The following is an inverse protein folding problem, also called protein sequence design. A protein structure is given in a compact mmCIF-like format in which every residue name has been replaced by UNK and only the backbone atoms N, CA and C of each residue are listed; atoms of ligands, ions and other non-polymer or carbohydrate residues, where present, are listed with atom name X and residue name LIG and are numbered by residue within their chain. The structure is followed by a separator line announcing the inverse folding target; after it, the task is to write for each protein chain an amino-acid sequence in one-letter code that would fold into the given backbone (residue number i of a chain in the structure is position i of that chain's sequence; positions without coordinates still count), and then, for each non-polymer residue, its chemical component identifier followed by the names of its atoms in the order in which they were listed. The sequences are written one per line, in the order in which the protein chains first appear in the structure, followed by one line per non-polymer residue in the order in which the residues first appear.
data_IF_458787024835
#
_entry.id   IF_458787024835
#
_cell.length_a   1.000
_cell.length_b   1.000
_cell.length_c   1.000
_cell.angle_alpha   90.00
_cell.angle_beta   90.00
_cell.angle_gamma   90.00
#
_symmetry.space_group_name_H-M   'P 1'
#
loop_
_entity.id
_entity.type
_entity.pdbx_description
1 polymer ?
#
# COMPACT_ATOMS: atom_id res chain seq x y z
N UNK A 1 16.30 -0.02 10.64
CA UNK A 1 15.09 0.01 10.04
C UNK A 1 15.21 0.45 8.17
N UNK A 2 13.69 0.42 7.82
CA UNK A 2 14.16 0.42 6.32
C UNK A 2 13.70 2.17 6.11
N UNK A 3 14.33 2.85 5.65
CA UNK A 3 14.07 4.60 5.12
C UNK A 3 12.41 5.07 4.79
N UNK A 4 12.79 3.95 3.58
CA UNK A 4 11.47 3.97 2.82
C UNK A 4 10.05 3.69 3.00
N UNK A 5 10.18 3.00 4.08
CA UNK A 5 8.72 3.05 4.75
C UNK A 5 8.04 4.15 5.37
N UNK A 6 8.85 5.08 5.32
CA UNK A 6 8.13 6.86 5.32
C UNK A 6 7.77 7.36 4.48
N UNK A 7 8.50 6.64 3.27
CA UNK A 7 8.07 7.62 2.24
C UNK A 7 6.18 7.36 1.82
N UNK A 8 5.40 8.79 0.98
CA UNK A 8 4.45 8.55 0.91
C UNK A 8 3.79 7.51 -0.36
N UNK A 9 2.94 7.23 -0.54
CA UNK A 9 2.73 5.99 -1.84
C UNK A 9 2.84 6.89 -2.54
N UNK A 10 1.96 8.19 -2.69
CA UNK A 10 2.36 9.32 -4.11
C UNK A 10 2.49 10.47 -3.52
N UNK A 11 3.21 11.85 -4.46
CA UNK A 11 3.74 12.53 -4.31
C UNK A 11 2.67 13.83 -3.21
N UNK A 12 2.07 13.96 -1.87
CA UNK A 12 1.20 14.83 -1.42
C UNK A 12 0.04 14.17 -0.64
N UNK A 13 0.12 13.04 -0.75
CA UNK A 13 -0.77 11.79 -0.32
C UNK A 13 -0.21 11.46 0.68
N UNK A 14 -1.29 11.34 1.95
CA UNK A 14 -0.92 11.24 3.60
C UNK A 14 -0.31 9.97 3.72
N UNK A 15 -0.94 8.92 2.96
CA UNK A 15 -0.81 7.33 3.22
C UNK A 15 0.57 6.96 2.33
N UNK A 16 1.21 6.22 3.88
CA UNK A 16 2.67 5.57 3.58
C UNK A 16 2.88 4.62 3.19
N UNK A 17 3.86 4.20 2.84
CA UNK A 17 4.42 2.63 2.22
C UNK A 17 4.47 1.73 3.79
N UNK A 18 4.56 2.28 4.56
CA UNK A 18 4.98 1.93 5.80
C UNK A 18 3.32 0.91 6.50
N UNK A 19 2.12 2.00 5.96
CA UNK A 19 0.59 1.50 6.21
C UNK A 19 0.49 0.47 5.53
N UNK A 20 0.75 0.35 4.34
CA UNK A 20 0.36 -0.61 3.10
C UNK A 20 0.99 -2.07 3.45
N UNK A 21 2.02 -2.19 4.04
CA UNK A 21 2.99 -3.19 4.28
C UNK A 21 2.22 -3.92 6.35
N UNK A 22 1.68 -2.52 6.81
CA UNK A 22 0.75 -2.82 7.86
C UNK A 22 -0.09 -3.86 7.49
N UNK A 23 -0.99 -3.27 6.66
CA UNK A 23 -2.30 -3.57 6.31
C UNK A 23 -2.29 -5.37 5.56
N UNK A 24 -1.02 -5.36 4.99
CA UNK A 24 -0.73 -7.01 4.62
C UNK A 24 -0.26 -7.85 5.78
N UNK A 25 0.40 -6.96 6.51
CA UNK A 25 0.67 -8.08 8.02
C UNK A 25 -0.07 -8.49 8.72
N UNK A 26 -1.01 -7.33 9.61
CA UNK A 26 -1.46 -7.07 10.60
C UNK A 26 -3.26 -7.16 10.23
N UNK A 27 -3.57 -6.33 8.90
CA UNK A 27 -4.88 -6.40 8.75
C UNK A 27 -5.86 -7.24 7.24
N UNK A 28 -4.94 -8.22 7.82
CA UNK A 28 -5.16 -9.32 6.30
C UNK A 28 -5.76 -8.47 5.03
N UNK A 29 -4.84 -7.53 4.51
CA UNK A 29 -5.30 -7.26 3.46
C UNK A 29 -4.75 -8.42 1.90
N UNK A 30 -5.43 -9.06 1.39
CA UNK A 30 -5.38 -9.83 0.18
C UNK A 30 -4.60 -9.65 -0.99
N UNK A 31 -4.97 -8.11 -1.56
CA UNK A 31 -5.01 -7.89 -2.91
C UNK A 31 -4.74 -6.29 -2.96
N UNK A 32 -4.51 -6.21 -4.26
CA UNK A 32 -4.22 -4.23 -4.55
C UNK A 32 -5.33 -4.00 -3.63
N UNK A 33 -6.58 -4.34 -4.12
CA UNK A 33 -7.92 -3.95 -3.75
C UNK A 33 -8.44 -3.67 -2.09
N UNK A 34 -8.11 -4.82 -1.84
CA UNK A 34 -7.78 -4.44 -0.25
C UNK A 34 -6.77 -3.51 0.42
N UNK A 35 -5.97 -2.88 -0.44
CA UNK A 35 -4.98 -2.02 0.54
C UNK A 35 -5.43 -0.59 -0.33
N UNK A 36 -5.87 -0.35 -1.56
CA UNK A 36 -6.26 0.43 -1.98
C UNK A 36 -7.60 1.50 -2.16
N UNK A 37 -8.54 0.55 -2.00
CA UNK A 37 -9.65 0.51 -2.16
C UNK A 37 -10.20 0.72 -0.86
N UNK A 38 -9.65 -0.16 0.25
CA UNK A 38 -10.60 -0.36 1.26
C UNK A 38 -10.03 0.00 2.58
N UNK A 39 -8.29 -0.01 2.95
CA UNK A 39 -7.48 -0.21 4.02
C UNK A 39 -7.19 1.17 3.99
N UNK A 40 -6.81 1.83 2.45
CA UNK A 40 -6.46 3.41 2.72
C UNK A 40 -6.87 4.19 1.58
N UNK A 41 -8.10 3.54 1.22
CA UNK A 41 -8.91 4.44 0.27
C UNK A 41 -8.31 5.72 -0.92
N UNK A 42 -7.13 5.48 -0.79
CA UNK A 42 -6.49 5.88 -2.38
C UNK A 42 -7.18 5.44 -3.42
N UNK A 43 -7.81 4.36 -3.85
CA UNK A 43 -8.46 4.27 -4.85
C UNK A 43 -9.84 4.72 -4.93
N UNK A 44 -10.52 5.96 -4.00
CA UNK A 44 -11.70 6.28 -4.24
C UNK A 44 -11.51 7.69 -5.37
N UNK A 45 -9.72 8.22 -5.70
CA UNK A 45 -9.38 8.96 -7.01
C UNK A 45 -8.77 7.72 -8.26
N UNK A 46 -9.81 7.78 -9.34
CA UNK A 46 -9.07 6.93 -10.11
C UNK A 46 -7.67 6.74 -10.78
N UNK A 47 -7.17 8.34 -10.55
CA UNK A 47 -5.98 8.32 -10.73
C UNK A 47 -4.79 8.06 -9.97
N UNK A 48 -5.07 8.22 -8.64
CA UNK A 48 -4.58 8.19 -7.41
C UNK A 48 -4.76 6.19 -7.31
N UNK A 49 -5.21 5.85 -8.20
CA UNK A 49 -5.34 4.22 -7.54
C UNK A 49 -4.57 3.58 -8.70
N UNK A 50 -4.54 4.36 -9.70
CA UNK A 50 -3.62 4.00 -10.71
C UNK A 50 -2.31 3.92 -10.65
N UNK A 51 -1.78 5.37 -9.57
CA UNK A 51 -0.78 5.49 -9.90
C UNK A 51 0.04 5.02 -8.48
N UNK A 52 -0.78 4.43 -7.61
CA UNK A 52 -0.55 3.74 -6.13
C UNK A 52 -0.43 2.34 -6.54
N UNK A 53 -1.04 1.77 -7.67
CA UNK A 53 -0.90 0.81 -8.26
C UNK A 53 0.60 -0.53 -7.86
N UNK A 54 1.43 0.13 -8.20
CA UNK A 54 2.65 -0.43 -7.94
C UNK A 54 3.36 -0.78 -6.70
N UNK A 55 3.41 -0.01 -5.47
CA UNK A 55 3.76 0.86 -4.59
C UNK A 55 2.76 -0.67 -3.53
N UNK A 56 1.45 -0.60 -3.92
CA UNK A 56 0.33 -1.87 -3.39
C UNK A 56 1.15 -3.14 -3.88
N UNK A 57 1.27 -3.42 -5.00
CA UNK A 57 2.07 -4.70 -5.23
C UNK A 57 3.51 -5.08 -4.42
N UNK A 58 4.21 -3.86 -4.37
CA UNK A 58 5.71 -4.38 -3.75
C UNK A 58 5.12 -4.93 -2.06
N UNK A 59 4.20 -4.12 -1.96
CA UNK A 59 3.92 -4.61 -0.56
C UNK A 59 3.19 -5.71 0.09
N UNK A 60 2.47 -6.10 -0.83
CA UNK A 60 2.25 -7.61 -1.30
C UNK A 60 3.29 -8.16 -1.39
N UNK A 61 4.15 -8.61 -2.22
CA UNK A 61 5.14 -8.84 -2.56
C UNK A 61 6.40 -9.01 -1.31
N UNK A 62 6.43 -7.84 -0.19
CA UNK A 62 7.41 -8.17 0.37
C UNK A 62 7.11 -8.79 1.60
N UNK A 63 5.37 -8.96 1.71
CA UNK A 63 4.90 -9.57 2.61
C UNK A 63 4.56 -10.97 2.61
N UNK A 64 3.90 -11.50 1.54
CA UNK A 64 3.52 -12.69 0.93
C UNK A 64 4.89 -13.71 0.61
N UNK A 65 5.57 -12.89 -0.20
CA UNK A 65 6.83 -14.07 -0.30
C UNK A 65 8.13 -13.78 0.42
N UNK A 66 8.32 -13.52 1.74
CA UNK A 66 8.69 -13.32 2.55
C UNK A 66 8.20 -14.78 3.70
N UNK A 67 7.12 -15.32 3.09
CA UNK A 67 6.73 -16.40 3.61
C UNK A 67 7.18 -17.61 3.12
#
# INVERSE_FOLDING_TARGET
SDPRLGEPVLDGHPVTRAELVWAVRHEGALDEADLLDRRTRVGLVPADRAAALDAAREALGEVLGSR
#
